data_IF_349175112810
#
_entry.id   IF_349175112810
#
_cell.length_a   1.000
_cell.length_b   1.000
_cell.length_c   1.000
_cell.angle_alpha   90.00
_cell.angle_beta   90.00
_cell.angle_gamma   90.00
#
_symmetry.space_group_name_H-M   'P 1'
#
loop_
_entity.id
_entity.type
_entity.pdbx_description
1 polymer ?
#
# COMPACT_ATOMS: atom_id res chain seq x y z
N UNK A 1 -19.08 -8.69 -12.62
CA UNK A 1 -18.87 -7.50 -11.98
C UNK A 1 -19.88 -7.33 -11.71
N UNK A 2 -20.40 -7.00 -10.34
CA UNK A 2 -21.58 -6.62 -10.21
C UNK A 2 -21.95 -5.34 -10.81
N UNK A 3 -23.32 -5.10 -11.35
CA UNK A 3 -23.60 -3.80 -11.86
C UNK A 3 -24.55 -2.98 -11.01
N UNK A 4 -23.67 -1.91 -10.34
CA UNK A 4 -24.31 -0.80 -9.85
C UNK A 4 -25.30 -0.28 -10.37
N UNK A 5 -26.66 -0.04 -9.66
CA UNK A 5 -28.07 0.70 -9.77
C UNK A 5 -27.67 1.87 -9.18
N UNK A 6 -26.86 2.70 -10.45
CA UNK A 6 -26.21 4.50 -10.25
C UNK A 6 -27.58 5.05 -10.34
N UNK A 7 -28.86 5.17 -10.15
CA UNK A 7 -29.87 5.37 -9.67
C UNK A 7 -30.37 5.50 -8.66
N UNK A 8 -30.16 4.08 -7.99
CA UNK A 8 -30.67 4.11 -6.98
C UNK A 8 -29.23 3.82 -5.60
N UNK A 9 -27.90 4.12 -6.16
CA UNK A 9 -26.77 4.36 -5.24
C UNK A 9 -25.98 5.27 -5.51
N UNK A 10 -25.09 6.19 -4.89
CA UNK A 10 -23.73 6.68 -4.79
C UNK A 10 -22.78 5.32 -3.99
N UNK A 11 -21.29 5.60 -4.68
CA UNK A 11 -20.79 4.59 -4.16
C UNK A 11 -19.23 5.34 -3.79
N UNK A 12 -19.15 5.02 -2.68
CA UNK A 12 -17.81 5.89 -1.66
C UNK A 12 -16.82 4.24 -1.50
N UNK A 13 -15.78 4.72 -2.29
CA UNK A 13 -14.47 3.92 -2.02
C UNK A 13 -14.24 3.72 -0.90
N UNK A 14 -13.81 3.35 0.37
CA UNK A 14 -13.48 2.55 1.35
C UNK A 14 -11.49 2.64 1.10
N UNK A 15 -11.17 3.03 2.14
CA UNK A 15 -9.24 2.67 2.08
C UNK A 15 -9.10 1.00 2.21
N UNK A 16 -8.39 0.33 2.04
CA UNK A 16 -7.81 -1.07 1.74
C UNK A 16 -8.13 -1.20 3.37
N UNK A 17 -7.94 -2.64 4.08
CA UNK A 17 -7.69 -2.66 5.32
C UNK A 17 -6.05 -2.50 5.76
N UNK A 18 -5.78 -2.24 6.94
CA UNK A 18 -4.69 -2.23 7.21
C UNK A 18 -4.10 -3.52 8.22
N UNK A 19 -3.07 -4.14 7.54
CA UNK A 19 -2.42 -5.44 8.51
C UNK A 19 -2.08 -4.28 9.60
N UNK A 20 -1.60 -5.66 10.96
CA UNK A 20 -0.97 -5.15 11.70
C UNK A 20 0.38 -4.96 11.79
N UNK A 21 0.55 -3.70 12.34
CA UNK A 21 1.96 -2.93 12.00
C UNK A 21 3.00 -2.93 12.62
N UNK A 22 3.96 -3.64 12.32
CA UNK A 22 5.61 -4.08 12.96
C UNK A 22 5.76 -2.44 12.50
N UNK A 23 6.91 -2.44 13.63
CA UNK A 23 7.78 -1.08 13.69
C UNK A 23 8.63 -0.10 11.97
N UNK A 24 8.51 -1.45 11.52
CA UNK A 24 9.41 -1.82 10.08
C UNK A 24 8.54 -2.01 8.93
N UNK A 25 7.55 -1.69 9.51
CA UNK A 25 6.55 -1.90 8.18
C UNK A 25 6.03 0.08 7.63
N UNK A 26 5.80 -0.08 6.31
CA UNK A 26 5.64 1.35 6.03
C UNK A 26 4.69 0.87 4.64
N UNK A 27 3.42 2.04 5.14
CA UNK A 27 2.49 2.14 3.75
C UNK A 27 2.81 2.92 2.83
N UNK A 28 3.27 2.96 1.57
CA UNK A 28 3.91 3.87 0.69
C UNK A 28 2.53 4.55 0.04
N UNK A 29 2.25 5.43 0.52
CA UNK A 29 0.63 6.65 -0.14
C UNK A 29 1.56 7.49 -1.22
N UNK A 30 0.01 7.94 -1.74
CA UNK A 30 0.88 9.02 -2.88
C UNK A 30 0.73 10.26 -2.71
N UNK A 31 0.10 10.83 -1.18
CA UNK A 31 0.34 11.84 -0.68
C UNK A 31 1.50 12.34 0.44
N UNK A 32 2.04 11.53 0.70
CA UNK A 32 4.11 11.80 1.14
C UNK A 32 4.51 12.04 0.33
N UNK A 33 5.37 13.11 0.71
CA UNK A 33 6.35 12.95 -0.60
C UNK A 33 7.42 11.76 -0.63
N UNK A 34 8.31 11.92 -2.11
CA UNK A 34 8.84 10.38 -1.98
C UNK A 34 9.99 11.02 -1.42
N UNK A 35 10.78 12.14 -1.26
CA UNK A 35 12.24 12.42 -0.04
C UNK A 35 11.84 12.14 1.13
N UNK A 36 10.31 12.54 2.09
CA UNK A 36 10.35 12.04 3.36
C UNK A 36 10.15 10.47 3.73
N UNK A 37 9.47 9.51 2.43
CA UNK A 37 9.79 8.63 2.11
C UNK A 37 11.16 7.58 2.21
N UNK A 38 11.79 8.33 1.40
CA UNK A 38 13.29 7.78 1.72
C UNK A 38 13.79 8.40 2.76
N UNK A 39 14.04 9.36 3.88
CA UNK A 39 14.27 9.45 4.93
C UNK A 39 13.67 8.72 5.81
N UNK A 40 12.71 8.29 5.63
CA UNK A 40 12.26 7.52 6.35
C UNK A 40 12.61 5.75 6.89
N UNK A 41 12.79 5.62 5.54
CA UNK A 41 13.52 4.28 5.29
C UNK A 41 14.64 4.19 5.64
N UNK A 42 15.60 5.02 4.94
CA UNK A 42 17.03 4.67 5.53
C UNK A 42 17.30 5.24 7.06
N UNK A 43 16.73 5.89 7.55
CA UNK A 43 16.81 6.49 8.98
C UNK A 43 16.22 4.68 10.08
N UNK A 44 15.38 4.51 9.52
CA UNK A 44 15.13 3.20 10.18
C UNK A 44 15.75 1.95 10.26
N UNK A 45 16.64 1.73 8.81
CA UNK A 45 17.67 0.61 8.81
C UNK A 45 19.05 1.53 9.52
N UNK A 46 18.97 2.48 9.59
CA UNK A 46 20.33 3.21 10.37
C UNK A 46 20.28 2.76 12.11
N UNK A 47 18.91 2.84 12.30
CA UNK A 47 18.72 2.61 13.79
C UNK A 47 18.05 1.02 13.79
N UNK A 48 19.14 0.11 13.45
CA UNK A 48 19.70 -1.50 13.60
C UNK A 48 18.67 -1.85 13.12
N UNK A 49 17.22 -1.63 12.87
CA UNK A 49 16.42 -2.56 11.61
C UNK A 49 17.17 -3.53 11.20
N UNK A 50 16.74 -4.86 11.01
CA UNK A 50 17.80 -6.18 9.90
C UNK A 50 16.80 -5.46 8.32
N UNK A 51 15.56 -5.24 8.53
CA UNK A 51 14.52 -5.02 6.84
C UNK A 51 13.97 -3.83 7.39
N UNK A 52 13.10 -3.22 6.68
CA UNK A 52 12.01 -2.59 6.32
C UNK A 52 11.31 -3.22 5.37
N UNK A 53 10.04 -2.97 5.78
CA UNK A 53 8.97 -3.67 4.46
C UNK A 53 8.30 -2.66 4.09
N UNK A 54 7.62 -2.21 2.86
CA UNK A 54 7.08 -1.56 1.91
C UNK A 54 5.96 -1.93 1.52
N UNK A 55 4.62 -1.38 1.95
CA UNK A 55 3.42 -1.69 1.12
C UNK A 55 2.92 -0.82 0.31
N UNK A 56 2.97 -1.00 -1.14
CA UNK A 56 2.05 -0.72 -1.93
C UNK A 56 0.62 -1.27 -2.28
N UNK A 57 -0.21 -0.77 -2.13
CA UNK A 57 -1.58 -0.39 -2.70
C UNK A 57 -2.58 -0.05 -4.01
N UNK A 58 -2.87 -0.87 -4.55
CA UNK A 58 -3.41 -0.41 -5.92
C UNK A 58 -2.41 0.56 -6.63
N UNK A 59 -3.20 1.91 -6.71
CA UNK A 59 -2.58 2.85 -7.36
C UNK A 59 -1.03 3.19 -7.23
N UNK A 60 -0.73 2.89 -5.84
CA UNK A 60 0.83 3.18 -4.96
C UNK A 60 1.47 2.00 -5.46
N UNK A 61 1.43 1.02 -6.12
CA UNK A 61 2.15 -0.40 -6.78
C UNK A 61 3.21 0.42 -7.39
N UNK A 62 3.17 0.95 -8.19
CA UNK A 62 4.31 1.57 -9.18
C UNK A 62 5.24 2.67 -8.49
N UNK A 63 4.42 3.52 -7.27
CA UNK A 63 5.22 4.18 -6.47
C UNK A 63 6.04 3.66 -5.88
N UNK A 64 5.73 2.95 -5.18
CA UNK A 64 6.25 2.03 -4.06
C UNK A 64 7.74 1.02 -4.57
N UNK A 65 7.42 0.35 -6.35
CA UNK A 65 8.66 0.40 -6.69
C UNK A 65 9.64 1.21 -6.86
N UNK A 66 9.25 3.00 -7.68
CA UNK A 66 10.38 3.52 -7.63
C UNK A 66 10.77 3.88 -6.08
N UNK A 67 10.06 3.60 -4.84
CA UNK A 67 11.06 4.21 -3.87
C UNK A 67 12.08 3.20 -3.98
N UNK A 68 11.49 1.70 -4.05
CA UNK A 68 12.64 0.61 -3.54
C UNK A 68 13.44 0.66 -3.75
N UNK A 69 13.45 1.15 -6.13
CA UNK A 69 14.89 1.25 -6.63
C UNK A 69 15.73 2.20 -6.47
N UNK A 70 14.79 3.58 -6.06
CA UNK A 70 15.72 4.92 -5.57
C UNK A 70 16.71 4.51 -4.29
N UNK A 71 16.11 3.62 -3.18
CA UNK A 71 16.96 3.12 -1.96
C UNK A 71 18.30 2.16 -2.54
N UNK A 72 17.88 1.35 -3.31
CA UNK A 72 18.75 0.38 -3.67
C UNK A 72 19.94 1.19 -4.16
N UNK A 73 19.36 2.03 -5.23
CA UNK A 73 20.68 2.95 -5.90
C UNK A 73 21.62 3.79 -4.82
N UNK A 74 20.99 4.15 -3.80
CA UNK A 74 21.50 5.85 -2.99
C UNK A 74 22.27 4.98 -2.36
N UNK A 75 22.04 3.38 -1.74
CA UNK A 75 23.09 2.49 -0.90
C UNK A 75 23.61 1.56 -1.67
N UNK A 76 24.25 2.53 -2.79
CA UNK A 76 25.04 1.31 -3.57
C UNK A 76 25.17 -0.38 -3.21
N UNK A 77 23.87 -0.58 -3.67
CA UNK A 77 23.33 -2.32 -3.18
C UNK A 77 24.22 -2.65 -2.07
N UNK A 78 24.21 -2.17 -0.84
CA UNK A 78 24.48 -2.66 0.01
C UNK A 78 23.36 -2.94 0.70
N UNK A 79 22.06 -3.13 0.53
CA UNK A 79 20.59 -3.64 0.69
C UNK A 79 20.50 -4.91 -0.27
N UNK A 80 19.77 -5.71 -0.38
CA UNK A 80 18.67 -6.53 -1.42
C UNK A 80 17.06 -5.82 -1.02
N UNK A 81 16.25 -6.40 -2.63
CA UNK A 81 15.33 -6.15 -2.59
C UNK A 81 14.72 -7.78 -2.36
N UNK A 82 13.84 -8.43 -1.61
CA UNK A 82 12.82 -9.27 -2.06
C UNK A 82 11.18 -8.92 -2.04
N UNK A 83 10.82 -8.93 -3.37
CA UNK A 83 9.38 -8.63 -3.26
C UNK A 83 8.45 -9.84 -3.90
N UNK A 84 7.24 -9.73 -2.93
CA UNK A 84 6.10 -10.61 -2.95
C UNK A 84 4.70 -9.75 -3.79
N UNK A 85 3.90 -9.98 -4.26
CA UNK A 85 3.14 -9.83 -4.68
C UNK A 85 1.31 -10.31 -4.15
N UNK A 86 0.06 -9.40 -3.49
CA UNK A 86 -0.50 -9.79 -3.26
C UNK A 86 -1.81 -9.36 -4.04
N UNK A 87 -3.41 -10.19 -3.34
CA UNK A 87 -4.43 -9.49 -3.96
C UNK A 87 -4.90 -9.16 -2.53
N UNK A 88 -5.83 -7.85 -2.25
CA UNK A 88 -6.13 -7.28 -1.12
C UNK A 88 -7.61 -7.14 -1.38
N UNK A 89 -8.77 -7.76 -0.59
CA UNK A 89 -9.85 -7.30 -0.81
C UNK A 89 -10.55 -6.09 -0.08
N UNK A 90 -11.03 -5.42 -0.26
CA UNK A 90 -11.43 -3.94 0.02
C UNK A 90 -12.99 -3.85 -0.16
N UNK A 91 -13.89 -3.74 1.45
CA UNK A 91 -15.27 -3.61 0.98
C UNK A 91 -15.98 -1.64 0.61
N UNK A 92 -15.99 -1.85 -0.52
CA UNK A 92 -16.38 -0.17 -0.45
C UNK A 92 -18.46 -0.03 -0.05
N UNK A 93 -18.74 0.91 0.27
CA UNK A 93 -20.14 1.12 0.66
C UNK A 93 -20.56 1.92 -0.55
N UNK A 94 -21.46 1.72 -0.54
CA UNK A 94 -23.05 1.84 -1.41
C UNK A 94 -23.71 2.94 -0.60
N UNK A 95 -24.25 4.34 -0.97
CA UNK A 95 -24.86 4.68 0.31
C UNK A 95 -26.13 4.97 -0.91
N UNK A 96 -27.08 4.77 -0.03
CA UNK A 96 -28.75 4.95 -0.62
C UNK A 96 -28.75 6.29 -1.04
N UNK A 97 -29.41 6.70 -2.42
CA UNK A 97 -29.78 7.73 -2.75
C UNK A 97 -31.37 8.20 -2.40
N UNK A 98 -32.05 7.05 -1.67
CA UNK A 98 -33.84 7.39 -1.03
C UNK A 98 -33.75 6.98 0.40
N UNK A 99 -34.25 7.05 0.90
CA UNK A 99 -34.60 6.88 1.97
C UNK A 99 -35.24 5.44 2.65
N UNK A 100 -35.97 5.00 1.02
CA UNK A 100 -36.35 3.20 0.99
C UNK A 100 -35.83 2.20 1.03
N UNK A 101 -34.69 2.61 0.70
CA UNK A 101 -32.99 1.73 0.18
C UNK A 101 -32.40 1.84 1.75
N UNK A 102 -31.61 0.52 1.58
CA UNK A 102 -30.78 -0.34 2.36
C UNK A 102 -29.26 0.25 1.86
N UNK A 103 -28.80 0.72 2.98
CA UNK A 103 -27.06 0.62 3.02
C UNK A 103 -26.86 -0.51 2.68
N UNK A 104 -26.15 -0.70 1.03
CA UNK A 104 -25.40 -2.14 0.63
C UNK A 104 -23.77 -1.53 0.80
N UNK A 105 -22.83 -3.08 0.54
CA UNK A 105 -21.37 -3.22 0.58
C UNK A 105 -21.00 -3.89 -0.74
N UNK A 106 -19.97 -3.32 -1.72
CA UNK A 106 -19.25 -3.93 -2.58
C UNK A 106 -17.73 -4.16 -2.27
N UNK A 107 -17.95 -5.57 -2.52
CA UNK A 107 -16.62 -6.06 -2.33
C UNK A 107 -15.59 -5.61 -3.71
N UNK A 108 -13.87 -5.58 -4.02
CA UNK A 108 -13.29 -5.46 -4.39
C UNK A 108 -11.90 -5.74 -4.43
N UNK A 109 -11.11 -6.40 -5.36
CA UNK A 109 -10.07 -6.52 -5.06
C UNK A 109 -8.99 -5.96 -5.94
N UNK A 110 -7.71 -5.52 -5.10
CA UNK A 110 -6.93 -4.52 -5.68
C UNK A 110 -5.44 -5.08 -5.45
N UNK A 111 -4.78 -5.15 -6.39
CA UNK A 111 -2.87 -5.62 -6.47
C UNK A 111 -2.35 -5.02 -5.22
N UNK A 112 -1.43 -5.94 -4.58
CA UNK A 112 -0.41 -5.13 -3.78
C UNK A 112 0.85 -6.05 -4.04
N UNK A 113 1.49 -5.15 -3.74
CA UNK A 113 2.87 -5.45 -3.52
C UNK A 113 3.55 -4.86 -2.09
N UNK A 114 4.72 -6.06 -1.76
CA UNK A 114 5.30 -6.02 -0.72
C UNK A 114 7.09 -5.65 -1.12
N UNK A 115 7.60 -4.89 -0.75
CA UNK A 115 9.05 -5.24 -0.98
C UNK A 115 10.32 -4.97 0.36
N UNK A 116 10.28 -5.91 0.69
CA UNK A 116 11.59 -6.39 2.02
C UNK A 116 12.42 -5.74 1.14
N UNK A 117 13.24 -4.59 1.76
CA UNK A 117 14.35 -4.16 1.57
C UNK A 117 15.37 -4.47 3.04
N UNK A 118 16.56 -5.29 2.86
CA UNK A 118 17.07 -5.53 3.71
C UNK A 118 18.49 -5.68 3.64
N UNK A 119 19.55 -5.46 4.75
CA UNK A 119 21.38 -5.04 4.02
C UNK A 119 21.16 -6.88 3.55
N UNK A 120 22.35 -6.80 2.45
CA UNK A 120 23.37 -7.61 2.22
C UNK A 120 24.08 -7.84 2.96
N UNK A 121 23.99 -9.60 3.05
CA UNK A 121 25.03 -10.15 3.94
C UNK A 121 26.37 -10.50 2.93
N UNK A 122 27.13 -10.26 3.17
CA UNK A 122 28.54 -10.33 2.34
C UNK A 122 28.84 -11.77 2.61
#
# INVERSE_FOLDING_TARGET
MTHIDEVEYELRKNLPPQFPKAKNDIYITRHTSIAAQKARIIRLLDEKMDEVILHGLGAAVSRTINVALQIQRKLVDTVKLDVKTGTVKVTDSLFPLYDEVDFKTRNRLISAIHIRISRRIM
#
